data_IF_568915625788
#
_entry.id   IF_568915625788
#
_cell.length_a   1.000
_cell.length_b   1.000
_cell.length_c   1.000
_cell.angle_alpha   90.00
_cell.angle_beta   90.00
_cell.angle_gamma   90.00
#
_symmetry.space_group_name_H-M   'P 1'
#
loop_
_entity.id
_entity.type
_entity.pdbx_description
1 polymer ?
#
# COMPACT_ATOMS: atom_id res chain seq x y z
N UNK A 1 -17.43 9.90 -34.70
CA UNK A 1 -16.73 9.59 -33.83
C UNK A 1 -17.08 9.99 -31.90
N UNK A 2 -18.28 10.32 -31.58
CA UNK A 2 -19.00 10.60 -30.74
C UNK A 2 -19.51 9.66 -29.60
N UNK A 3 -19.59 8.59 -30.27
CA UNK A 3 -20.46 7.01 -29.70
C UNK A 3 -19.59 6.51 -28.65
N UNK A 4 -18.43 6.61 -28.96
CA UNK A 4 -17.03 6.06 -27.91
C UNK A 4 -16.40 6.74 -26.76
N UNK A 5 -16.86 8.03 -27.09
CA UNK A 5 -16.96 9.15 -26.26
C UNK A 5 -17.94 8.40 -25.01
N UNK A 6 -19.07 8.58 -24.79
CA UNK A 6 -20.29 7.80 -24.23
C UNK A 6 -19.71 6.75 -23.17
N UNK A 7 -19.05 6.02 -23.99
CA UNK A 7 -19.15 4.69 -23.73
C UNK A 7 -18.02 4.24 -22.56
N UNK A 8 -16.36 5.28 -23.06
CA UNK A 8 -15.51 5.36 -22.50
C UNK A 8 -15.61 6.01 -20.89
N UNK A 9 -16.62 7.60 -20.57
CA UNK A 9 -17.30 8.38 -19.62
C UNK A 9 -18.18 7.08 -18.96
N UNK A 10 -19.25 6.24 -18.98
CA UNK A 10 -19.72 4.97 -18.43
C UNK A 10 -18.79 4.41 -17.76
N UNK A 11 -17.66 3.25 -18.50
CA UNK A 11 -16.68 2.70 -17.80
C UNK A 11 -16.17 3.55 -16.46
N UNK A 12 -16.02 4.66 -16.84
CA UNK A 12 -15.11 5.74 -15.96
C UNK A 12 -15.82 5.76 -14.83
N UNK A 13 -17.30 5.99 -15.00
CA UNK A 13 -18.14 6.31 -14.07
C UNK A 13 -18.78 5.38 -12.85
N UNK A 14 -18.21 3.52 -13.92
CA UNK A 14 -18.32 2.65 -13.27
C UNK A 14 -17.12 2.09 -12.03
N UNK A 15 -16.42 3.38 -12.33
CA UNK A 15 -15.24 2.71 -10.85
C UNK A 15 -14.50 1.95 -11.10
N UNK A 16 -14.27 1.22 -12.58
CA UNK A 16 -13.68 -0.57 -12.66
C UNK A 16 -11.95 -0.29 -12.02
N UNK A 17 -11.19 1.02 -12.52
CA UNK A 17 -10.06 1.40 -11.93
C UNK A 17 -10.01 2.24 -10.28
N UNK A 18 -10.91 2.01 -9.62
CA UNK A 18 -10.80 2.61 -8.28
C UNK A 18 -10.76 1.20 -6.90
N UNK A 19 -10.32 1.87 -6.10
CA UNK A 19 -10.42 1.11 -4.62
C UNK A 19 -10.96 2.37 -3.80
N UNK A 20 -12.02 1.99 -2.70
CA UNK A 20 -12.53 2.53 -1.70
C UNK A 20 -12.24 2.21 -0.72
N UNK A 21 -11.31 3.14 0.05
CA UNK A 21 -10.48 3.30 1.65
C UNK A 21 -11.43 3.07 2.59
N UNK A 22 -12.98 3.41 1.94
CA UNK A 22 -14.36 2.83 3.02
C UNK A 22 -15.07 3.34 1.87
N UNK A 23 -16.32 3.00 3.07
CA UNK A 23 -17.81 2.61 2.59
C UNK A 23 -18.03 4.38 1.85
N UNK A 24 -17.67 5.37 1.94
CA UNK A 24 -17.83 6.62 1.44
C UNK A 24 -17.05 6.77 -0.09
N UNK A 25 -17.84 7.54 -0.92
CA UNK A 25 -17.56 7.63 -2.28
C UNK A 25 -16.26 8.38 -2.94
N UNK A 26 -16.31 9.30 -2.01
CA UNK A 26 -15.07 10.12 -1.87
C UNK A 26 -13.51 9.73 -1.63
N UNK A 27 -13.32 8.39 -1.00
CA UNK A 27 -12.62 7.81 -0.40
C UNK A 27 -11.92 6.72 -2.00
N UNK A 28 -12.60 7.11 -2.94
CA UNK A 28 -12.13 6.26 -4.02
C UNK A 28 -11.02 6.88 -4.54
N UNK A 29 -10.09 5.88 -5.10
CA UNK A 29 -8.58 6.05 -5.10
C UNK A 29 -8.48 5.54 -6.33
N UNK A 30 -7.14 5.49 -7.54
CA UNK A 30 -7.11 4.74 -8.17
C UNK A 30 -6.51 4.15 -7.80
N UNK A 31 -6.40 2.32 -8.41
CA UNK A 31 -5.12 1.51 -7.84
C UNK A 31 -4.23 1.19 -7.74
N UNK A 32 -3.08 2.23 -8.79
CA UNK A 32 -2.01 2.45 -9.26
C UNK A 32 -1.91 3.33 -7.66
N UNK A 33 -2.74 4.33 -7.58
CA UNK A 33 -2.33 4.99 -6.38
C UNK A 33 -2.47 4.20 -5.10
N UNK A 34 -3.10 3.36 -4.80
CA UNK A 34 -3.76 2.33 -3.59
C UNK A 34 -2.32 1.61 -3.41
N UNK A 35 -2.20 1.07 -4.59
CA UNK A 35 -0.06 -0.05 -4.56
C UNK A 35 0.20 1.03 -4.25
N UNK A 36 0.69 1.98 -4.01
CA UNK A 36 2.02 3.15 -4.13
C UNK A 36 1.43 3.27 -2.40
N UNK A 37 0.57 3.75 -2.17
CA UNK A 37 0.17 4.24 -0.74
C UNK A 37 0.71 2.39 -0.06
N UNK A 38 0.22 1.41 -0.38
CA UNK A 38 0.45 0.28 0.12
C UNK A 38 2.41 -0.27 0.10
N UNK A 39 2.83 0.09 -0.75
CA UNK A 39 4.27 0.13 -0.93
C UNK A 39 4.79 1.18 -0.26
N UNK A 40 4.66 2.27 0.24
CA UNK A 40 5.01 3.20 1.37
C UNK A 40 4.87 2.78 2.79
N UNK A 41 4.03 2.43 2.81
CA UNK A 41 3.83 1.14 4.46
C UNK A 41 4.78 0.63 4.83
N UNK A 42 5.46 -0.60 3.63
CA UNK A 42 6.39 -1.25 3.68
C UNK A 42 7.72 -0.81 3.73
N UNK A 43 8.13 0.34 2.97
CA UNK A 43 8.96 1.09 3.03
C UNK A 43 9.70 1.32 4.61
N UNK A 44 8.92 1.28 5.22
CA UNK A 44 9.51 2.00 6.77
C UNK A 44 10.33 1.35 7.72
N UNK A 45 10.53 0.17 6.93
CA UNK A 45 10.73 -1.12 8.08
C UNK A 45 12.02 -1.98 7.39
N UNK A 46 12.74 -1.26 6.54
CA UNK A 46 13.61 -1.99 5.40
C UNK A 46 13.48 -2.40 3.85
N UNK A 47 12.00 -1.79 3.54
CA UNK A 47 11.07 -1.89 1.95
C UNK A 47 10.89 -2.98 2.38
N UNK A 48 10.73 -3.72 1.13
CA UNK A 48 10.66 -5.10 0.37
C UNK A 48 11.66 -6.02 1.02
N UNK A 49 12.78 -5.41 0.90
CA UNK A 49 13.78 -6.41 0.68
C UNK A 49 14.24 -6.61 2.17
N UNK A 50 13.97 -6.18 3.44
CA UNK A 50 13.82 -6.59 4.62
C UNK A 50 12.93 -7.44 5.16
N UNK A 51 11.63 -7.36 4.34
CA UNK A 51 10.43 -7.86 4.30
C UNK A 51 10.67 -9.47 3.74
N UNK A 52 11.24 -9.74 2.82
CA UNK A 52 11.68 -10.89 1.95
C UNK A 52 12.53 -11.51 2.50
N UNK A 53 13.53 -10.66 3.54
CA UNK A 53 14.40 -11.20 4.27
C UNK A 53 14.28 -11.91 5.68
N UNK A 54 13.03 -11.91 5.59
CA UNK A 54 12.47 -12.78 7.22
C UNK A 54 11.47 -13.15 6.68
N UNK A 55 11.44 -14.78 7.07
CA UNK A 55 10.75 -16.13 6.45
C UNK A 55 8.85 -15.51 7.34
N UNK A 56 8.79 -15.26 8.51
CA UNK A 56 8.32 -15.34 9.10
C UNK A 56 7.00 -13.76 8.91
N UNK A 57 7.77 -12.68 8.05
CA UNK A 57 7.11 -11.18 7.85
C UNK A 57 6.76 -11.94 6.42
N UNK A 58 7.38 -12.72 5.68
CA UNK A 58 7.23 -13.07 4.17
C UNK A 58 5.91 -13.39 4.64
N UNK A 59 5.62 -14.83 5.33
CA UNK A 59 4.57 -15.31 5.83
C UNK A 59 3.33 -14.60 5.43
N UNK A 60 3.39 -13.45 6.86
CA UNK A 60 2.47 -12.72 7.72
C UNK A 60 1.81 -11.98 6.09
N UNK A 61 2.84 -11.66 5.52
CA UNK A 61 2.76 -10.45 4.65
C UNK A 61 1.60 -11.59 3.09
N UNK A 62 2.11 -12.75 2.63
CA UNK A 62 1.46 -13.27 1.98
C UNK A 62 0.01 -14.13 2.49
N UNK A 63 -0.61 -14.31 3.62
CA UNK A 63 -1.49 -14.78 4.49
C UNK A 63 -2.49 -13.46 4.87
N UNK A 64 -2.05 -12.26 4.98
CA UNK A 64 -2.86 -10.94 5.49
C UNK A 64 -3.32 -10.12 4.80
N UNK A 65 -1.76 -9.63 3.43
CA UNK A 65 -2.09 -8.82 3.21
C UNK A 65 -0.87 -7.86 3.51
N UNK A 66 -0.43 -6.70 2.50
CA UNK A 66 0.54 -5.45 2.77
C UNK A 66 0.26 -4.75 3.89
N UNK A 67 -1.05 -4.78 4.36
CA UNK A 67 -1.71 -3.63 5.37
C UNK A 67 -1.70 -4.33 6.73
N UNK A 68 -1.87 -5.43 7.20
CA UNK A 68 -1.95 -6.32 8.32
C UNK A 68 -0.68 -6.77 8.45
N UNK A 69 0.35 -7.34 7.40
CA UNK A 69 1.64 -8.11 7.49
C UNK A 69 2.34 -7.08 8.25
N UNK A 70 2.35 -5.62 7.43
CA UNK A 70 3.11 -4.49 8.25
C UNK A 70 2.92 -4.33 9.45
N UNK A 71 1.72 -4.08 9.83
CA UNK A 71 1.32 -3.11 11.03
C UNK A 71 1.72 -4.45 12.26
N UNK A 72 1.94 -5.88 11.70
CA UNK A 72 1.92 -7.13 12.52
C UNK A 72 3.94 -7.07 12.68
N UNK A 73 5.00 -6.85 11.40
CA UNK A 73 5.79 -7.19 11.43
C UNK A 73 6.42 -5.91 12.19
N UNK A 74 6.15 -4.76 12.52
CA UNK A 74 6.63 -3.67 13.40
C UNK A 74 6.08 -3.96 14.97
N UNK A 75 5.27 -5.12 15.30
CA UNK A 75 5.06 -5.80 16.60
C UNK A 75 5.98 -6.36 17.09
N UNK A 76 7.05 -7.28 15.88
CA UNK A 76 7.73 -8.08 15.67
C UNK A 76 9.42 -7.87 16.28
N UNK A 77 9.55 -6.87 15.72
CA UNK A 77 11.16 -5.88 15.48
C UNK A 77 10.80 -4.84 16.68
N UNK A 78 11.78 -5.15 17.68
CA UNK A 78 12.06 -4.08 18.79
C UNK A 78 12.17 -3.11 17.62
N UNK A 79 11.43 -1.40 17.83
CA UNK A 79 11.57 -0.42 17.46
C UNK A 79 13.21 0.20 16.92
N UNK A 80 13.39 -0.63 15.13
CA UNK A 80 15.10 -0.06 15.50
C UNK A 80 15.16 1.30 14.61
N UNK A 81 14.94 2.20 16.07
CA UNK A 81 15.30 3.60 16.59
C UNK A 81 16.77 3.92 15.42
N UNK A 82 17.41 3.60 14.40
CA UNK A 82 18.57 3.49 14.45
C UNK A 82 18.37 4.51 12.88
N UNK A 83 17.84 4.41 11.66
CA UNK A 83 17.58 5.26 10.47
C UNK A 83 16.77 6.46 11.22
N UNK A 84 16.18 6.82 12.04
CA UNK A 84 15.83 8.26 12.19
C UNK A 84 16.98 8.88 12.94
N UNK A 85 17.84 8.65 13.45
CA UNK A 85 18.71 9.35 14.29
C UNK A 85 19.85 9.79 13.25
N UNK A 86 20.27 9.42 12.19
CA UNK A 86 21.11 9.51 11.01
C UNK A 86 20.60 10.10 10.05
N UNK A 87 19.23 10.84 10.25
CA UNK A 87 18.80 11.60 9.30
C UNK A 87 18.66 13.26 9.90
N UNK A 88 18.94 13.29 11.31
CA UNK A 88 19.15 14.72 12.13
C UNK A 88 20.56 15.20 12.05
N UNK A 89 21.10 14.58 11.35
CA UNK A 89 22.19 14.72 11.67
C UNK A 89 23.47 15.22 10.24
N UNK A 90 22.55 15.29 9.21
CA UNK A 90 22.90 15.83 7.85
C UNK A 90 21.85 17.20 7.13
#
# INVERSE_FOLDING_TARGET
MHVRLLEVAKEFDRGSFVVHKSTRPFSAIAIDHSHKQNNVLVKGDGGAIGMMQNPRALLLWMVTGPEIGHQKFRNILPATRHWQEQRQAS
#
